data_IF_614915928905
#
_entry.id   IF_614915928905
#
_cell.length_a   1.000
_cell.length_b   1.000
_cell.length_c   1.000
_cell.angle_alpha   90.00
_cell.angle_beta   90.00
_cell.angle_gamma   90.00
#
_symmetry.space_group_name_H-M   'P 1'
#
loop_
_entity.id
_entity.type
_entity.pdbx_description
1 polymer ?
2 non-polymer ?
3 non-polymer ?
4 non-polymer ?
5 water ?
#
# COMPACT_ATOMS: atom_id res chain seq x y z
N UNK A 42 -21.79 -9.06 15.74
CA UNK A 42 -22.63 -8.31 14.74
C UNK A 42 -22.13 -8.59 13.33
N UNK A 43 -20.88 -8.18 13.04
CA UNK A 43 -20.27 -8.40 11.72
C UNK A 43 -19.35 -9.61 11.67
N UNK A 44 -19.45 -10.50 12.66
CA UNK A 44 -18.59 -11.69 12.77
C UNK A 44 -19.15 -12.98 12.13
N UNK A 45 -20.43 -12.97 11.75
CA UNK A 45 -21.07 -14.09 11.07
C UNK A 45 -21.23 -13.75 9.57
N UNK A 46 -21.09 -14.76 8.69
CA UNK A 46 -21.29 -14.54 7.25
C UNK A 46 -22.75 -14.18 6.95
N UNK A 47 -22.97 -13.09 6.19
CA UNK A 47 -24.35 -12.64 5.86
C UNK A 47 -25.11 -13.69 5.04
N UNK A 48 -26.39 -13.90 5.36
CA UNK A 48 -27.25 -14.72 4.52
C UNK A 48 -27.55 -13.87 3.26
N UNK A 49 -27.62 -14.53 2.10
CA UNK A 49 -27.94 -13.85 0.81
C UNK A 49 -29.33 -13.14 0.81
N UNK A 50 -29.37 -11.80 0.60
CA UNK A 50 -30.65 -11.03 0.51
C UNK A 50 -31.24 -11.30 -0.86
N UNK A 51 -32.55 -11.46 -0.98
CA UNK A 51 -32.94 -11.98 -2.30
C UNK A 51 -32.99 -10.87 -3.38
N UNK A 52 -32.54 -9.67 -3.01
CA UNK A 52 -32.36 -8.57 -3.97
C UNK A 52 -30.94 -8.00 -4.07
N UNK A 53 -30.53 -7.12 -3.16
CA UNK A 53 -29.18 -6.54 -3.18
C UNK A 53 -28.82 -5.95 -1.83
N UNK A 54 -27.66 -6.39 -1.34
CA UNK A 54 -27.15 -5.93 -0.06
C UNK A 54 -25.60 -5.83 -0.11
N UNK A 55 -25.11 -4.79 0.56
CA UNK A 55 -23.71 -4.62 0.93
C UNK A 55 -23.58 -4.90 2.44
N UNK A 56 -22.65 -5.77 2.81
CA UNK A 56 -22.51 -6.21 4.18
C UNK A 56 -21.05 -6.35 4.55
N UNK A 57 -20.76 -6.16 5.83
CA UNK A 57 -19.44 -6.25 6.38
C UNK A 57 -19.20 -7.57 7.08
N UNK A 58 -17.98 -8.05 7.01
CA UNK A 58 -17.61 -9.30 7.66
C UNK A 58 -16.28 -9.05 8.33
N UNK A 59 -16.30 -8.97 9.66
CA UNK A 59 -15.06 -8.86 10.48
C UNK A 59 -14.69 -10.24 11.05
N UNK A 60 -13.62 -10.82 10.57
CA UNK A 60 -13.25 -12.16 11.01
C UNK A 60 -11.75 -12.33 10.80
N UNK A 61 -11.08 -13.09 11.66
CA UNK A 61 -9.64 -13.19 11.52
C UNK A 61 -9.17 -13.85 10.20
N UNK A 62 -7.94 -13.48 9.82
CA UNK A 62 -7.24 -14.13 8.73
C UNK A 62 -7.10 -15.64 9.03
N UNK A 63 -7.51 -16.48 8.06
CA UNK A 63 -7.45 -17.95 8.18
C UNK A 63 -8.69 -18.63 8.68
N UNK A 64 -9.62 -17.86 9.23
CA UNK A 64 -10.79 -18.38 9.98
C UNK A 64 -11.90 -19.00 9.14
N UNK A 65 -11.80 -18.86 7.83
CA UNK A 65 -12.81 -19.41 6.92
C UNK A 65 -13.40 -18.36 6.01
N UNK A 66 -13.16 -17.07 6.30
CA UNK A 66 -13.83 -15.98 5.61
C UNK A 66 -13.61 -15.99 4.14
N UNK A 67 -12.48 -16.54 3.67
CA UNK A 67 -12.12 -16.49 2.27
C UNK A 67 -12.15 -17.86 1.58
N UNK A 68 -12.62 -18.86 2.34
CA UNK A 68 -12.54 -20.22 1.89
C UNK A 68 -13.83 -20.97 2.17
N UNK A 69 -14.02 -21.31 3.44
CA UNK A 69 -15.22 -21.95 3.97
C UNK A 69 -16.49 -21.13 3.73
N UNK A 70 -16.39 -19.83 3.87
CA UNK A 70 -17.53 -19.03 3.56
C UNK A 70 -17.98 -19.10 2.06
N UNK A 71 -17.02 -18.90 1.11
CA UNK A 71 -17.40 -19.08 -0.27
C UNK A 71 -17.80 -20.50 -0.55
N UNK A 72 -17.17 -21.49 0.06
CA UNK A 72 -17.63 -22.85 -0.11
C UNK A 72 -19.09 -23.03 0.29
N UNK A 73 -19.54 -22.36 1.35
CA UNK A 73 -20.92 -22.61 1.80
C UNK A 73 -21.92 -21.88 0.92
N UNK A 74 -21.52 -20.73 0.38
CA UNK A 74 -22.33 -20.01 -0.57
C UNK A 74 -22.44 -20.79 -1.85
N UNK A 75 -21.41 -21.58 -2.18
CA UNK A 75 -21.45 -22.33 -3.46
C UNK A 75 -22.31 -23.60 -3.40
N UNK A 76 -22.27 -24.29 -2.24
CA UNK A 76 -23.07 -25.49 -2.00
C UNK A 76 -24.60 -25.16 -2.09
N UNK A 77 -24.98 -23.92 -1.81
CA UNK A 77 -26.37 -23.46 -2.04
C UNK A 77 -26.69 -23.04 -3.50
N UNK A 78 -25.74 -23.22 -4.41
CA UNK A 78 -26.03 -23.00 -5.82
C UNK A 78 -25.65 -21.61 -6.34
N UNK A 79 -24.92 -20.81 -5.53
CA UNK A 79 -24.40 -19.48 -5.95
C UNK A 79 -23.02 -19.51 -6.66
N UNK A 80 -22.76 -18.52 -7.51
CA UNK A 80 -21.44 -18.28 -8.11
C UNK A 80 -20.79 -17.14 -7.36
N UNK A 81 -19.55 -17.35 -6.94
CA UNK A 81 -18.95 -16.51 -5.95
C UNK A 81 -17.60 -16.01 -6.46
N UNK A 82 -17.41 -14.71 -6.44
CA UNK A 82 -16.11 -14.12 -6.69
C UNK A 82 -15.49 -13.64 -5.40
N UNK A 83 -14.20 -13.94 -5.23
CA UNK A 83 -13.47 -13.57 -4.02
C UNK A 83 -12.23 -12.85 -4.43
N UNK A 84 -12.10 -11.57 -4.02
CA UNK A 84 -11.03 -10.71 -4.47
C UNK A 84 -10.06 -10.42 -3.34
N UNK A 85 -8.75 -10.29 -3.66
CA UNK A 85 -7.71 -10.10 -2.66
C UNK A 85 -6.56 -9.27 -3.24
N UNK A 86 -5.84 -8.47 -2.43
CA UNK A 86 -4.72 -7.67 -2.99
C UNK A 86 -3.45 -8.46 -3.42
N UNK A 87 -3.34 -9.73 -3.00
CA UNK A 87 -2.10 -10.53 -3.11
C UNK A 87 -2.18 -11.74 -4.08
N UNK A 88 -1.22 -11.81 -5.01
CA UNK A 88 -1.14 -12.95 -5.92
C UNK A 88 -0.94 -14.20 -5.07
N UNK A 89 -0.01 -14.15 -4.13
CA UNK A 89 0.24 -15.32 -3.27
C UNK A 89 -0.98 -15.81 -2.44
N UNK A 90 -1.72 -14.87 -1.84
CA UNK A 90 -2.93 -15.26 -1.11
C UNK A 90 -3.90 -15.95 -2.05
N UNK A 91 -4.05 -15.38 -3.25
CA UNK A 91 -5.03 -15.81 -4.26
C UNK A 91 -4.69 -17.20 -4.69
N UNK A 92 -3.44 -17.44 -5.04
CA UNK A 92 -3.02 -18.80 -5.37
C UNK A 92 -3.15 -19.77 -4.21
N UNK A 93 -2.83 -19.30 -2.99
CA UNK A 93 -3.01 -20.07 -1.74
C UNK A 93 -4.45 -20.55 -1.46
N UNK A 94 -5.44 -19.73 -1.79
CA UNK A 94 -6.80 -20.16 -1.64
C UNK A 94 -7.12 -21.36 -2.59
N UNK A 95 -6.67 -21.35 -3.84
CA UNK A 95 -7.00 -22.48 -4.72
C UNK A 95 -6.36 -23.79 -4.23
N UNK A 96 -5.17 -23.70 -3.66
CA UNK A 96 -4.51 -24.87 -3.07
C UNK A 96 -5.37 -25.40 -1.90
N UNK A 97 -5.73 -24.52 -0.95
CA UNK A 97 -6.57 -24.95 0.18
C UNK A 97 -7.89 -25.63 -0.27
N UNK A 98 -8.63 -24.93 -1.10
CA UNK A 98 -9.95 -25.38 -1.50
C UNK A 98 -9.98 -26.74 -2.21
N UNK A 99 -9.04 -26.99 -3.10
CA UNK A 99 -8.96 -28.27 -3.76
C UNK A 99 -8.43 -29.39 -2.88
N UNK A 100 -7.56 -29.06 -1.92
CA UNK A 100 -7.01 -30.09 -1.06
C UNK A 100 -7.87 -30.38 0.16
N UNK A 101 -8.45 -29.33 0.76
CA UNK A 101 -9.36 -29.54 1.91
C UNK A 101 -10.67 -30.08 1.43
N UNK A 102 -11.24 -29.46 0.39
CA UNK A 102 -12.65 -29.74 0.00
C UNK A 102 -12.91 -30.32 -1.35
N UNK A 103 -11.86 -30.69 -2.08
CA UNK A 103 -12.03 -31.24 -3.46
C UNK A 103 -12.72 -30.25 -4.41
N UNK A 104 -12.55 -28.97 -4.12
CA UNK A 104 -13.14 -27.92 -4.93
C UNK A 104 -12.06 -27.24 -5.77
N UNK A 105 -12.20 -27.30 -7.08
CA UNK A 105 -11.16 -26.66 -7.88
C UNK A 105 -11.74 -25.37 -8.43
N UNK A 106 -11.37 -24.25 -7.82
CA UNK A 106 -11.92 -23.00 -8.26
C UNK A 106 -11.12 -22.39 -9.42
N UNK A 107 -11.67 -21.36 -10.05
CA UNK A 107 -10.99 -20.59 -11.06
C UNK A 107 -10.08 -19.61 -10.30
N UNK A 108 -8.83 -19.47 -10.75
CA UNK A 108 -7.85 -18.63 -10.09
C UNK A 108 -7.30 -17.64 -11.11
N UNK A 109 -7.53 -16.37 -10.88
CA UNK A 109 -7.22 -15.43 -11.92
C UNK A 109 -6.24 -14.40 -11.34
N UNK A 110 -5.04 -14.32 -11.91
CA UNK A 110 -4.00 -13.30 -11.55
C UNK A 110 -3.44 -12.60 -12.81
N UNK A 111 -2.61 -11.57 -12.63
CA UNK A 111 -1.89 -10.88 -13.73
C UNK A 111 -1.16 -11.79 -14.69
N UNK A 112 -0.41 -12.74 -14.16
CA UNK A 112 0.23 -13.81 -14.94
C UNK A 112 -0.78 -14.67 -15.80
N UNK A 113 -1.58 -15.52 -15.13
CA UNK A 113 -2.47 -16.44 -15.85
C UNK A 113 -3.87 -16.48 -15.22
N UNK A 114 -4.86 -16.99 -15.98
CA UNK A 114 -6.20 -17.21 -15.43
C UNK A 114 -6.50 -18.68 -15.63
N UNK A 115 -6.80 -19.37 -14.54
CA UNK A 115 -7.09 -20.79 -14.60
C UNK A 115 -8.63 -20.96 -14.53
N UNK A 116 -9.24 -21.49 -15.59
CA UNK A 116 -10.65 -21.74 -15.60
C UNK A 116 -10.98 -23.20 -15.52
N UNK A 117 -11.58 -23.57 -14.38
CA UNK A 117 -12.09 -24.93 -14.13
C UNK A 117 -13.59 -25.07 -14.44
N UNK A 118 -14.32 -23.95 -14.46
CA UNK A 118 -15.76 -23.98 -14.72
C UNK A 118 -16.60 -24.09 -13.46
N UNK A 119 -15.96 -24.26 -12.31
CA UNK A 119 -16.67 -24.36 -11.03
C UNK A 119 -17.21 -23.01 -10.63
N UNK A 120 -17.99 -22.95 -9.54
CA UNK A 120 -18.75 -21.77 -9.16
C UNK A 120 -18.02 -20.70 -8.37
N UNK A 121 -16.80 -21.00 -7.91
CA UNK A 121 -16.00 -20.07 -7.13
C UNK A 121 -14.83 -19.54 -7.96
N UNK A 122 -14.66 -18.22 -7.97
CA UNK A 122 -13.53 -17.62 -8.60
C UNK A 122 -12.72 -16.75 -7.66
N UNK A 123 -11.41 -16.99 -7.63
CA UNK A 123 -10.49 -16.13 -6.92
C UNK A 123 -9.76 -15.28 -7.93
N UNK A 124 -9.58 -13.99 -7.62
CA UNK A 124 -8.86 -13.08 -8.47
C UNK A 124 -8.22 -12.03 -7.59
N UNK A 125 -7.15 -11.43 -8.06
CA UNK A 125 -6.62 -10.25 -7.37
C UNK A 125 -7.55 -9.09 -7.79
N UNK A 126 -7.51 -8.00 -7.02
CA UNK A 126 -8.21 -6.82 -7.41
C UNK A 126 -7.70 -6.31 -8.74
N UNK A 127 -6.39 -6.37 -8.95
CA UNK A 127 -5.78 -5.95 -10.19
C UNK A 127 -6.18 -6.73 -11.40
N UNK A 128 -6.19 -8.04 -11.28
CA UNK A 128 -6.69 -8.81 -12.40
C UNK A 128 -8.17 -8.52 -12.62
N UNK A 129 -8.94 -8.38 -11.55
CA UNK A 129 -10.35 -8.05 -11.70
C UNK A 129 -10.52 -6.76 -12.52
N UNK A 130 -9.67 -5.78 -12.24
CA UNK A 130 -9.79 -4.49 -12.95
C UNK A 130 -9.34 -4.66 -14.41
N UNK A 131 -8.30 -5.47 -14.60
CA UNK A 131 -7.79 -5.71 -15.93
C UNK A 131 -8.81 -6.41 -16.76
N UNK A 132 -9.60 -7.32 -16.15
CA UNK A 132 -10.73 -8.01 -16.81
C UNK A 132 -12.02 -7.21 -17.03
N UNK A 133 -12.03 -5.92 -16.73
CA UNK A 133 -13.24 -5.10 -16.98
C UNK A 133 -14.23 -4.93 -15.81
N UNK A 134 -13.90 -5.49 -14.64
CA UNK A 134 -14.77 -5.45 -13.47
C UNK A 134 -15.84 -6.53 -13.54
N UNK A 135 -17.06 -6.19 -13.11
CA UNK A 135 -18.25 -7.06 -13.25
C UNK A 135 -18.72 -6.94 -14.71
N UNK A 136 -18.63 -8.02 -15.48
CA UNK A 136 -18.77 -7.87 -16.93
C UNK A 136 -18.87 -9.24 -17.54
N UNK A 139 -22.72 -13.05 -14.23
CA UNK A 139 -21.48 -13.73 -13.86
C UNK A 139 -21.43 -14.11 -12.34
N UNK A 140 -21.46 -13.15 -11.44
CA UNK A 140 -21.31 -13.52 -10.02
C UNK A 140 -22.52 -13.17 -9.21
N UNK A 141 -22.98 -14.09 -8.36
CA UNK A 141 -24.11 -13.85 -7.46
C UNK A 141 -23.66 -13.04 -6.23
N UNK A 142 -22.44 -13.37 -5.74
CA UNK A 142 -21.89 -12.87 -4.49
C UNK A 142 -20.44 -12.48 -4.73
N UNK A 143 -20.06 -11.27 -4.31
CA UNK A 143 -18.70 -10.82 -4.42
C UNK A 143 -18.14 -10.50 -3.08
N UNK A 144 -17.08 -11.22 -2.74
CA UNK A 144 -16.37 -10.99 -1.50
C UNK A 144 -15.13 -10.16 -1.77
N UNK A 145 -15.14 -8.96 -1.25
CA UNK A 145 -13.98 -8.12 -1.31
C UNK A 145 -13.13 -8.40 -0.06
N UNK A 146 -12.11 -9.26 -0.20
CA UNK A 146 -11.30 -9.65 0.97
C UNK A 146 -10.19 -8.62 1.27
N UNK A 147 -9.76 -8.58 2.52
CA UNK A 147 -8.80 -7.52 2.93
C UNK A 147 -9.27 -6.13 2.52
N UNK A 148 -10.55 -5.82 2.78
CA UNK A 148 -11.17 -4.57 2.30
C UNK A 148 -10.71 -3.32 3.07
N UNK A 149 -9.86 -3.56 4.06
CA UNK A 149 -9.19 -2.46 4.73
C UNK A 149 -7.98 -1.99 3.91
N UNK A 150 -7.53 -2.74 2.89
CA UNK A 150 -6.31 -2.31 2.17
C UNK A 150 -6.37 -0.96 1.49
N UNK A 151 -5.27 -0.25 1.56
CA UNK A 151 -5.22 1.15 1.12
C UNK A 151 -4.19 1.30 0.01
N UNK A 152 -3.87 0.19 -0.65
CA UNK A 152 -3.15 0.37 -1.88
C UNK A 152 -4.17 0.73 -2.97
N UNK A 153 -3.70 1.34 -4.06
CA UNK A 153 -4.63 1.87 -5.01
C UNK A 153 -5.45 0.81 -5.78
N UNK A 154 -4.86 -0.33 -6.12
CA UNK A 154 -5.56 -1.43 -6.80
C UNK A 154 -6.76 -1.94 -5.99
N UNK A 155 -6.58 -2.09 -4.68
CA UNK A 155 -7.65 -2.47 -3.79
C UNK A 155 -8.77 -1.43 -3.72
N UNK A 156 -8.39 -0.16 -3.58
CA UNK A 156 -9.34 0.93 -3.51
C UNK A 156 -10.16 1.14 -4.79
N UNK A 157 -9.49 1.15 -5.95
CA UNK A 157 -10.17 1.18 -7.25
C UNK A 157 -11.03 -0.08 -7.49
N UNK A 158 -10.46 -1.24 -7.18
CA UNK A 158 -11.14 -2.53 -7.34
C UNK A 158 -12.42 -2.58 -6.51
N UNK A 159 -12.31 -2.17 -5.27
CA UNK A 159 -13.46 -2.15 -4.38
C UNK A 159 -14.57 -1.16 -4.83
N UNK A 160 -14.22 0.07 -5.22
CA UNK A 160 -15.16 1.04 -5.77
C UNK A 160 -15.85 0.48 -7.01
N UNK A 161 -15.12 -0.31 -7.79
CA UNK A 161 -15.70 -0.86 -9.02
C UNK A 161 -16.80 -1.87 -8.67
N UNK A 162 -16.50 -2.78 -7.75
CA UNK A 162 -17.53 -3.71 -7.27
C UNK A 162 -18.73 -2.92 -6.76
N UNK A 163 -18.48 -1.91 -5.95
CA UNK A 163 -19.57 -1.20 -5.33
C UNK A 163 -20.39 -0.42 -6.35
N UNK A 164 -19.70 0.11 -7.37
CA UNK A 164 -20.45 0.73 -8.40
C UNK A 164 -21.22 -0.24 -9.32
N UNK A 165 -20.66 -1.43 -9.57
CA UNK A 165 -21.15 -2.28 -10.67
C UNK A 165 -21.91 -3.52 -10.24
N UNK A 166 -21.89 -3.81 -8.95
CA UNK A 166 -22.28 -5.15 -8.55
C UNK A 166 -23.77 -5.43 -8.80
N UNK A 167 -24.61 -4.51 -8.34
CA UNK A 167 -26.06 -4.61 -8.57
C UNK A 167 -26.42 -4.61 -10.08
N UNK A 168 -25.95 -3.62 -10.83
CA UNK A 168 -26.26 -3.66 -12.27
C UNK A 168 -25.92 -5.04 -12.92
N UNK A 169 -24.83 -5.67 -12.47
CA UNK A 169 -24.33 -6.91 -13.04
C UNK A 169 -25.06 -8.20 -12.56
N UNK A 170 -26.12 -8.07 -11.79
CA UNK A 170 -26.86 -9.24 -11.36
C UNK A 170 -26.49 -9.82 -10.01
N UNK A 171 -25.59 -9.17 -9.28
CA UNK A 171 -25.18 -9.71 -8.01
C UNK A 171 -26.27 -9.47 -6.98
N UNK A 172 -26.40 -10.38 -6.01
CA UNK A 172 -27.32 -10.19 -4.88
C UNK A 172 -26.56 -9.67 -3.64
N UNK A 173 -25.26 -9.92 -3.57
CA UNK A 173 -24.51 -9.64 -2.34
C UNK A 173 -23.06 -9.21 -2.54
N UNK A 174 -22.68 -8.10 -1.93
CA UNK A 174 -21.26 -7.74 -1.84
C UNK A 174 -20.85 -7.82 -0.36
N UNK A 175 -19.78 -8.56 -0.07
CA UNK A 175 -19.29 -8.68 1.31
C UNK A 175 -17.97 -7.92 1.42
N UNK A 176 -17.90 -6.90 2.29
CA UNK A 176 -16.63 -6.30 2.61
C UNK A 176 -16.00 -6.99 3.86
N UNK A 177 -15.04 -7.85 3.57
CA UNK A 177 -14.43 -8.76 4.53
C UNK A 177 -13.08 -8.29 4.94
N UNK A 178 -12.81 -8.36 6.22
CA UNK A 178 -11.48 -7.99 6.70
C UNK A 178 -11.24 -8.51 8.10
N UNK A 179 -9.96 -8.69 8.42
CA UNK A 179 -9.54 -9.01 9.81
C UNK A 179 -9.18 -7.74 10.55
N UNK A 180 -9.04 -6.62 9.83
CA UNK A 180 -8.63 -5.33 10.49
C UNK A 180 -9.54 -4.19 10.10
N UNK A 181 -10.69 -4.05 10.75
CA UNK A 181 -11.61 -2.98 10.32
C UNK A 181 -10.99 -1.59 10.46
N UNK A 182 -11.43 -0.61 9.67
CA UNK A 182 -10.97 0.81 9.84
C UNK A 182 -11.24 1.48 11.21
N UNK A 183 -10.30 2.30 11.69
CA UNK A 183 -10.43 2.84 13.05
C UNK A 183 -9.93 1.84 14.12
N UNK A 184 -9.46 0.65 13.72
CA UNK A 184 -8.83 -0.26 14.66
C UNK A 184 -7.63 0.41 15.31
N UNK A 185 -7.50 0.19 16.63
CA UNK A 185 -6.32 0.63 17.35
C UNK A 185 -5.54 -0.57 17.88
N UNK A 186 -4.29 -0.29 18.25
CA UNK A 186 -3.45 -1.28 18.94
C UNK A 186 -4.04 -1.50 20.32
N UNK A 187 -4.44 -2.73 20.57
CA UNK A 187 -4.97 -3.22 21.87
C UNK A 187 -3.88 -3.96 22.72
N UNK A 188 -4.01 -3.95 24.07
CA UNK A 188 -2.98 -4.65 24.87
C UNK A 188 -2.89 -6.14 24.51
N UNK A 189 -1.68 -6.67 24.54
CA UNK A 189 -1.43 -8.07 24.37
C UNK A 189 -1.13 -8.66 25.73
N UNK A 190 -1.71 -9.81 26.07
CA UNK A 190 -1.51 -10.47 27.39
C UNK A 190 -0.05 -10.84 27.66
N UNK A 191 0.67 -11.27 26.62
CA UNK A 191 2.09 -11.66 26.72
C UNK A 191 3.13 -10.59 26.47
N UNK A 192 2.72 -9.35 26.27
CA UNK A 192 3.71 -8.28 26.01
C UNK A 192 3.62 -7.10 26.99
N UNK A 193 4.73 -6.80 27.68
CA UNK A 193 4.81 -5.69 28.61
C UNK A 193 5.34 -4.48 27.87
N UNK A 194 4.60 -3.37 27.99
CA UNK A 194 4.85 -2.13 27.24
C UNK A 194 5.35 -0.99 28.12
N UNK A 195 6.55 -0.52 27.81
CA UNK A 195 7.28 0.44 28.66
C UNK A 195 7.82 1.61 27.83
N UNK A 196 7.35 2.82 28.10
CA UNK A 196 7.82 3.97 27.33
C UNK A 196 9.30 4.21 27.63
N UNK A 197 10.04 4.66 26.61
CA UNK A 197 11.37 5.19 26.84
C UNK A 197 11.18 6.53 27.54
N UNK A 198 12.21 6.99 28.26
CA UNK A 198 12.26 8.38 28.76
C UNK A 198 13.44 9.09 28.09
N UNK A 199 13.85 10.21 28.69
CA UNK A 199 15.03 10.92 28.22
C UNK A 199 16.32 10.38 28.85
N UNK A 200 16.19 9.58 29.92
CA UNK A 200 17.38 8.99 30.55
C UNK A 200 17.95 7.82 29.76
N UNK A 201 19.16 7.99 29.24
CA UNK A 201 19.86 6.94 28.55
C UNK A 201 21.06 7.47 27.80
N UNK A 202 21.97 6.57 27.47
CA UNK A 202 23.23 6.97 26.85
C UNK A 202 23.16 6.95 25.33
N UNK A 203 22.04 6.47 24.80
CA UNK A 203 21.91 6.28 23.35
C UNK A 203 20.67 7.04 22.88
N UNK A 204 20.85 8.25 22.29
CA UNK A 204 19.66 9.06 21.95
C UNK A 204 18.95 8.40 20.78
N UNK A 205 17.62 8.45 20.80
CA UNK A 205 16.82 7.66 19.85
C UNK A 205 15.53 8.38 19.71
N UNK A 206 15.31 8.86 18.48
CA UNK A 206 14.11 9.61 18.05
C UNK A 206 13.50 10.52 19.08
N UNK A 207 14.36 11.26 19.78
CA UNK A 207 13.90 12.31 20.68
C UNK A 207 13.75 11.89 22.10
N UNK A 208 13.94 10.58 22.33
CA UNK A 208 14.07 10.00 23.67
C UNK A 208 15.43 9.28 23.78
N UNK A 209 15.53 8.31 24.69
CA UNK A 209 16.78 7.54 24.85
C UNK A 209 16.60 6.09 25.27
N UNK A 210 17.56 5.26 24.86
CA UNK A 210 17.68 3.88 25.27
C UNK A 210 18.84 3.81 26.27
N UNK A 211 18.57 3.38 27.52
CA UNK A 211 19.68 3.02 28.40
C UNK A 211 20.41 1.82 27.83
N UNK A 212 21.72 1.79 27.92
CA UNK A 212 22.48 0.64 27.39
C UNK A 212 22.08 -0.72 28.07
N UNK A 213 21.75 -0.65 29.36
CA UNK A 213 21.50 -1.85 30.17
C UNK A 213 20.35 -2.68 29.66
N UNK A 214 19.35 -2.05 29.02
CA UNK A 214 18.15 -2.75 28.56
C UNK A 214 18.35 -3.45 27.23
N UNK A 215 19.51 -3.25 26.61
CA UNK A 215 19.84 -4.00 25.38
C UNK A 215 21.18 -4.75 25.47
N UNK A 216 21.87 -4.57 26.60
CA UNK A 216 23.07 -5.38 26.87
C UNK A 216 22.69 -6.71 27.49
N UNK A 217 22.85 -7.79 26.71
CA UNK A 217 22.44 -9.15 27.08
C UNK A 217 21.04 -9.54 26.62
N UNK A 218 20.90 -10.73 26.06
CA UNK A 218 19.66 -11.16 25.39
C UNK A 218 19.56 -10.71 23.92
N UNK A 219 18.44 -10.99 23.27
CA UNK A 219 18.24 -10.69 21.84
C UNK A 219 17.18 -9.60 21.57
N UNK A 220 17.59 -8.54 20.93
CA UNK A 220 16.70 -7.38 20.81
C UNK A 220 16.57 -6.76 19.40
N UNK A 221 15.36 -6.32 19.07
CA UNK A 221 15.06 -5.71 17.80
C UNK A 221 14.67 -4.22 17.94
N UNK A 222 15.49 -3.34 17.35
CA UNK A 222 15.16 -1.92 17.26
C UNK A 222 14.63 -1.61 15.86
N UNK A 223 13.47 -0.99 15.78
CA UNK A 223 12.96 -0.49 14.49
C UNK A 223 13.36 0.96 14.26
N UNK A 224 14.00 1.20 13.11
CA UNK A 224 14.20 2.55 12.60
C UNK A 224 13.51 2.72 11.25
N UNK A 225 13.28 3.97 10.85
CA UNK A 225 12.46 4.22 9.65
C UNK A 225 13.18 4.05 8.33
N UNK A 226 14.51 4.23 8.35
CA UNK A 226 15.37 4.20 7.13
C UNK A 226 16.65 3.38 7.26
N UNK A 227 17.03 2.71 6.16
CA UNK A 227 18.30 1.98 6.02
C UNK A 227 19.46 2.75 6.65
N UNK A 228 19.40 4.07 6.49
CA UNK A 228 20.38 5.00 7.05
C UNK A 228 20.50 4.96 8.60
N UNK A 229 19.37 5.05 9.32
CA UNK A 229 19.42 5.07 10.80
C UNK A 229 19.91 3.71 11.29
N UNK A 230 19.40 2.65 10.68
CA UNK A 230 19.82 1.30 10.94
C UNK A 230 21.36 1.23 11.02
N UNK A 231 22.04 1.65 9.95
CA UNK A 231 23.49 1.65 9.84
C UNK A 231 24.24 2.51 10.83
N UNK A 232 23.76 3.72 11.04
CA UNK A 232 24.36 4.62 12.03
C UNK A 232 24.18 4.12 13.49
N UNK A 233 22.99 3.59 13.81
CA UNK A 233 22.70 3.11 15.15
C UNK A 233 23.47 1.82 15.36
N UNK A 234 23.38 0.89 14.41
CA UNK A 234 24.22 -0.32 14.42
C UNK A 234 25.69 -0.02 14.67
N UNK A 235 26.22 1.01 14.01
CA UNK A 235 27.61 1.41 14.20
C UNK A 235 27.84 2.08 15.55
N UNK A 236 26.86 2.86 16.03
CA UNK A 236 27.03 3.49 17.36
C UNK A 236 27.12 2.41 18.44
N UNK A 237 26.21 1.45 18.37
CA UNK A 237 26.08 0.40 19.35
C UNK A 237 27.35 -0.48 19.37
N UNK A 238 27.83 -0.84 18.18
CA UNK A 238 29.06 -1.62 18.08
C UNK A 238 30.26 -0.91 18.70
N UNK A 239 30.35 0.41 18.52
CA UNK A 239 31.41 1.16 19.19
C UNK A 239 31.33 0.92 20.69
N UNK A 240 30.11 0.69 21.19
CA UNK A 240 29.85 0.70 22.63
C UNK A 240 30.00 -0.67 23.29
N UNK A 241 30.18 -1.68 22.45
CA UNK A 241 30.54 -2.99 22.95
C UNK A 241 29.48 -4.02 22.72
N UNK A 242 28.46 -3.66 21.95
CA UNK A 242 27.33 -4.52 21.72
C UNK A 242 27.46 -5.31 20.40
N UNK A 243 27.14 -6.59 20.43
CA UNK A 243 26.90 -7.30 19.18
C UNK A 243 25.65 -6.71 18.49
N UNK A 244 25.87 -5.92 17.44
CA UNK A 244 24.80 -5.27 16.69
C UNK A 244 24.88 -5.50 15.17
N UNK A 245 23.73 -5.66 14.52
CA UNK A 245 23.70 -5.82 13.07
C UNK A 245 22.46 -5.22 12.38
N UNK A 246 22.70 -4.45 11.31
CA UNK A 246 21.62 -3.84 10.54
C UNK A 246 20.91 -4.87 9.69
N UNK A 247 19.63 -4.61 9.37
CA UNK A 247 18.93 -5.36 8.32
C UNK A 247 17.87 -4.52 7.61
N UNK A 248 17.91 -4.56 6.28
CA UNK A 248 16.92 -3.91 5.42
C UNK A 248 16.69 -4.67 4.10
N UNK A 249 15.91 -4.07 3.20
CA UNK A 249 15.64 -4.59 1.85
C UNK A 249 16.99 -4.78 1.13
N UNK A 250 17.28 -6.03 0.77
CA UNK A 250 18.43 -6.34 -0.06
C UNK A 250 19.69 -6.84 0.61
N UNK A 251 19.64 -7.03 1.93
CA UNK A 251 20.68 -7.81 2.62
C UNK A 251 20.13 -9.20 2.92
N UNK A 252 21.01 -10.13 3.29
CA UNK A 252 20.53 -11.50 3.53
C UNK A 252 19.93 -11.74 4.95
N UNK A 253 19.07 -12.75 5.06
CA UNK A 253 18.45 -13.20 6.32
C UNK A 253 19.49 -13.82 7.29
N UNK A 254 20.60 -14.30 6.72
CA UNK A 254 21.63 -15.04 7.46
C UNK A 254 22.51 -14.09 8.25
N UNK A 255 22.38 -12.81 7.99
CA UNK A 255 23.12 -11.71 8.65
C UNK A 255 22.67 -11.47 10.14
N UNK A 256 21.69 -12.26 10.54
CA UNK A 256 21.11 -12.28 11.87
C UNK A 256 21.38 -13.64 12.49
N UNK A 257 22.21 -13.69 13.55
CA UNK A 257 22.57 -14.96 14.16
C UNK A 257 21.36 -15.65 14.80
N UNK A 258 21.20 -16.96 14.57
CA UNK A 258 20.16 -17.79 15.19
C UNK A 258 20.23 -17.75 16.71
N UNK A 259 21.45 -17.62 17.25
CA UNK A 259 21.72 -17.78 18.67
C UNK A 259 22.72 -16.75 19.13
N UNK A 260 22.64 -16.40 20.41
CA UNK A 260 23.58 -15.48 21.01
C UNK A 260 22.95 -14.13 21.19
N UNK A 261 23.50 -13.35 22.11
CA UNK A 261 23.10 -11.98 22.29
C UNK A 261 23.31 -11.22 20.99
N UNK A 262 22.28 -10.46 20.57
CA UNK A 262 22.35 -9.60 19.36
C UNK A 262 21.41 -8.42 19.51
N UNK A 263 21.80 -7.27 18.99
CA UNK A 263 20.86 -6.19 18.78
C UNK A 263 20.67 -5.98 17.26
N UNK A 264 19.49 -6.29 16.74
CA UNK A 264 19.17 -6.07 15.32
C UNK A 264 18.46 -4.73 15.15
N UNK A 265 19.10 -3.80 14.41
CA UNK A 265 18.52 -2.50 14.08
C UNK A 265 17.95 -2.61 12.66
N UNK A 266 16.63 -2.72 12.54
CA UNK A 266 16.00 -2.96 11.24
C UNK A 266 14.85 -2.02 10.82
N UNK A 267 14.51 -2.09 9.53
CA UNK A 267 13.31 -1.50 8.95
C UNK A 267 12.23 -2.59 8.84
N UNK A 268 11.06 -2.20 8.34
CA UNK A 268 9.90 -3.06 8.14
C UNK A 268 10.08 -4.17 7.15
N UNK A 269 11.20 -4.10 6.44
CA UNK A 269 11.69 -5.16 5.55
C UNK A 269 11.86 -6.45 6.33
N UNK A 270 12.21 -6.31 7.61
CA UNK A 270 12.39 -7.48 8.49
C UNK A 270 11.20 -8.44 8.58
N UNK A 271 9.99 -7.90 8.71
CA UNK A 271 8.80 -8.72 8.95
C UNK A 271 8.43 -9.60 7.75
N UNK A 272 8.94 -9.22 6.58
CA UNK A 272 8.59 -9.83 5.28
C UNK A 272 9.70 -10.75 4.74
N UNK A 273 10.94 -10.51 5.22
CA UNK A 273 12.13 -11.36 4.95
C UNK A 273 12.44 -12.49 5.95
N UNK A 274 12.22 -12.23 7.24
CA UNK A 274 12.71 -13.11 8.36
C UNK A 274 11.66 -13.68 9.36
N UNK A 275 12.04 -14.79 10.00
CA UNK A 275 11.11 -15.54 10.85
C UNK A 275 10.99 -15.05 12.32
N UNK A 276 11.57 -15.75 13.30
CA UNK A 276 11.19 -15.53 14.70
C UNK A 276 12.23 -14.98 15.65
N UNK A 277 11.76 -14.62 16.86
CA UNK A 277 12.54 -14.41 18.15
C UNK A 277 12.17 -13.15 18.95
N UNK A 278 13.17 -12.60 19.65
CA UNK A 278 13.23 -11.30 20.40
C UNK A 278 12.69 -11.17 21.83
N UNK A 279 13.58 -10.79 22.74
CA UNK A 279 13.29 -10.48 24.13
C UNK A 279 12.60 -9.12 24.24
N UNK A 280 12.93 -8.22 23.31
CA UNK A 280 12.34 -6.90 23.31
C UNK A 280 12.33 -6.30 21.92
N UNK A 281 11.34 -5.41 21.69
CA UNK A 281 11.24 -4.55 20.51
C UNK A 281 11.39 -3.07 20.93
N UNK A 282 12.20 -2.31 20.22
CA UNK A 282 12.30 -0.86 20.50
C UNK A 282 11.80 -0.15 19.23
N UNK A 283 10.68 0.54 19.35
CA UNK A 283 10.00 1.04 18.15
C UNK A 283 10.13 2.56 18.07
N UNK A 284 10.57 3.04 16.90
CA UNK A 284 10.80 4.48 16.73
C UNK A 284 9.47 5.23 16.54
N UNK A 285 8.44 4.45 16.18
CA UNK A 285 7.04 4.86 16.08
C UNK A 285 6.74 5.72 14.88
N UNK A 286 7.65 5.71 13.90
CA UNK A 286 7.44 6.43 12.63
C UNK A 286 7.67 5.47 11.46
N UNK A 287 6.99 5.67 10.33
CA UNK A 287 7.35 4.98 9.07
C UNK A 287 7.52 5.91 7.85
N UNK A 288 7.95 5.35 6.72
CA UNK A 288 7.97 6.06 5.47
C UNK A 288 6.73 5.72 4.61
N UNK A 289 6.02 6.75 4.16
CA UNK A 289 4.84 6.57 3.35
C UNK A 289 4.80 7.55 2.15
N UNK A 290 4.07 7.20 1.13
CA UNK A 290 3.86 8.06 0.00
C UNK A 290 2.90 9.15 0.40
N UNK A 291 3.34 10.40 0.31
CA UNK A 291 2.45 11.51 0.61
C UNK A 291 2.43 12.51 -0.53
N UNK A 292 1.26 13.12 -0.77
CA UNK A 292 1.13 14.30 -1.64
C UNK A 292 1.23 15.56 -0.80
N UNK A 293 2.01 16.51 -1.27
CA UNK A 293 2.14 17.83 -0.65
C UNK A 293 1.73 18.88 -1.72
N UNK A 294 0.73 19.71 -1.41
CA UNK A 294 0.39 20.79 -2.33
C UNK A 294 1.36 21.95 -2.11
N UNK A 295 2.61 21.68 -2.50
CA UNK A 295 3.78 22.54 -2.24
C UNK A 295 3.84 23.86 -3.08
N UNK A 296 3.13 23.88 -4.20
CA UNK A 296 3.01 25.11 -5.03
C UNK A 296 4.37 25.59 -5.59
N UNK A 297 5.21 24.64 -5.96
CA UNK A 297 6.57 24.89 -6.44
C UNK A 297 6.93 24.10 -7.71
N UNK A 298 6.06 24.09 -8.77
CA UNK A 298 4.86 24.92 -9.07
C UNK A 298 3.50 24.38 -8.60
N UNK A 299 3.38 23.03 -8.47
CA UNK A 299 2.09 22.42 -8.27
C UNK A 299 2.05 21.56 -6.98
N UNK A 300 2.30 20.26 -7.11
CA UNK A 300 2.22 19.35 -5.99
C UNK A 300 3.49 18.51 -5.95
N UNK A 301 3.74 17.82 -4.83
CA UNK A 301 4.87 16.93 -4.71
C UNK A 301 4.33 15.60 -4.28
N UNK A 302 4.72 14.52 -4.98
CA UNK A 302 4.50 13.16 -4.48
C UNK A 302 5.82 12.47 -4.11
N UNK A 303 6.05 12.27 -2.81
CA UNK A 303 7.28 11.63 -2.37
C UNK A 303 7.13 10.76 -1.12
N UNK A 304 8.20 10.06 -0.80
CA UNK A 304 8.19 9.08 0.25
C UNK A 304 8.73 9.81 1.47
N UNK A 305 7.85 10.03 2.45
CA UNK A 305 8.20 10.90 3.61
C UNK A 305 7.98 10.23 5.00
N UNK A 306 8.54 10.82 6.04
CA UNK A 306 8.44 10.23 7.39
C UNK A 306 7.15 10.62 8.08
N UNK A 307 6.27 9.65 8.32
CA UNK A 307 4.99 9.92 9.02
C UNK A 307 4.86 9.18 10.36
N UNK A 308 4.05 9.69 11.30
CA UNK A 308 3.85 8.81 12.48
C UNK A 308 3.14 7.49 12.09
N UNK A 309 3.47 6.40 12.76
CA UNK A 309 2.92 5.09 12.39
C UNK A 309 1.43 4.98 12.76
N UNK A 310 0.73 4.08 12.07
CA UNK A 310 -0.63 3.79 12.42
C UNK A 310 -0.72 2.52 13.30
N UNK A 311 -1.92 2.18 13.79
CA UNK A 311 -2.09 1.01 14.65
C UNK A 311 -1.54 -0.28 14.00
N UNK A 312 -1.71 -0.44 12.69
CA UNK A 312 -1.28 -1.67 12.06
C UNK A 312 0.23 -1.79 12.14
N UNK A 313 0.95 -0.74 11.85
CA UNK A 313 2.40 -0.81 11.96
C UNK A 313 2.84 -0.97 13.43
N UNK A 314 2.12 -0.32 14.34
CA UNK A 314 2.42 -0.48 15.76
C UNK A 314 2.23 -1.91 16.24
N UNK A 315 1.08 -2.49 15.89
CA UNK A 315 0.76 -3.87 16.26
C UNK A 315 1.82 -4.81 15.70
N UNK A 316 2.09 -4.70 14.40
CA UNK A 316 3.10 -5.56 13.77
C UNK A 316 4.50 -5.46 14.37
N UNK A 317 5.00 -4.25 14.64
CA UNK A 317 6.36 -4.13 15.17
C UNK A 317 6.46 -4.68 16.59
N UNK A 318 5.45 -4.40 17.40
CA UNK A 318 5.34 -4.95 18.73
C UNK A 318 5.29 -6.46 18.65
N UNK A 319 4.59 -7.00 17.66
CA UNK A 319 4.28 -8.44 17.60
C UNK A 319 5.46 -9.34 17.37
N UNK A 320 6.65 -8.76 17.19
CA UNK A 320 7.90 -9.55 17.06
C UNK A 320 8.48 -10.13 18.38
N UNK A 321 7.96 -9.67 19.52
CA UNK A 321 8.35 -10.21 20.82
C UNK A 321 7.08 -10.86 21.48
N UNK A 322 7.21 -11.54 22.62
CA UNK A 322 6.06 -12.23 23.22
C UNK A 322 5.67 -13.57 22.61
N UNK A 323 6.57 -14.17 21.81
CA UNK A 323 6.23 -15.46 21.16
C UNK A 323 6.70 -16.69 21.97
N UNK A 324 5.74 -17.36 22.61
CA UNK A 324 6.02 -18.55 23.42
C UNK A 324 6.72 -18.24 24.75
N UNK A 325 6.75 -16.97 25.13
CA UNK A 325 7.26 -16.52 26.43
C UNK A 325 6.90 -15.04 26.55
N UNK A 326 7.22 -14.39 27.66
CA UNK A 326 6.83 -13.01 27.83
C UNK A 326 7.71 -12.01 27.04
N UNK A 327 7.17 -10.89 26.57
CA UNK A 327 8.01 -9.94 25.87
C UNK A 327 7.93 -8.52 26.35
N UNK A 328 8.88 -7.71 25.90
CA UNK A 328 8.97 -6.30 26.21
C UNK A 328 8.87 -5.48 24.91
N UNK A 329 8.09 -4.38 24.96
CA UNK A 329 7.98 -3.45 23.83
C UNK A 329 8.25 -2.05 24.34
N UNK A 330 9.26 -1.37 23.80
CA UNK A 330 9.53 0.01 24.20
C UNK A 330 9.31 0.97 23.03
N UNK A 331 8.87 2.18 23.36
CA UNK A 331 8.37 3.10 22.36
C UNK A 331 8.63 4.53 22.73
N UNK A 332 8.89 5.34 21.70
CA UNK A 332 9.03 6.80 21.75
C UNK A 332 7.76 7.54 22.14
N UNK A 333 6.61 7.13 21.61
CA UNK A 333 5.34 7.86 21.85
C UNK A 333 4.15 6.94 21.82
N UNK A 334 3.07 7.30 22.54
CA UNK A 334 1.95 6.38 22.61
C UNK A 334 1.24 6.30 21.29
N UNK A 335 0.61 5.17 21.01
CA UNK A 335 -0.15 4.94 19.77
C UNK A 335 -1.05 6.12 19.48
N UNK A 336 -1.01 6.61 18.25
CA UNK A 336 -1.84 7.77 17.92
C UNK A 336 -2.78 7.60 16.69
N UNK A 337 -2.28 7.02 15.59
CA UNK A 337 -3.10 6.85 14.38
C UNK A 337 -3.81 5.50 14.37
N UNK A 338 -5.14 5.52 14.27
CA UNK A 338 -5.95 4.31 13.99
C UNK A 338 -5.73 3.88 12.56
N UNK A 339 -6.00 2.62 12.25
CA UNK A 339 -5.83 2.12 10.91
C UNK A 339 -6.92 2.67 10.00
N UNK A 340 -6.71 2.56 8.68
CA UNK A 340 -7.75 2.87 7.70
C UNK A 340 -7.98 4.35 7.37
N UNK A 341 -6.90 5.14 7.43
CA UNK A 341 -6.83 6.45 6.79
C UNK A 341 -5.73 6.38 5.75
N UNK A 342 -6.01 6.87 4.53
CA UNK A 342 -5.00 6.88 3.49
C UNK A 342 -4.81 8.25 2.87
N UNK A 343 -3.71 8.41 2.15
CA UNK A 343 -3.24 9.68 1.67
C UNK A 343 -3.96 10.02 0.35
N UNK A 344 -4.17 11.30 0.11
CA UNK A 344 -4.60 11.76 -1.23
C UNK A 344 -3.78 11.26 -2.46
N UNK A 345 -2.48 11.05 -2.30
CA UNK A 345 -1.65 10.56 -3.42
C UNK A 345 -2.04 9.16 -3.89
N UNK A 346 -2.70 8.40 -3.00
CA UNK A 346 -3.37 7.16 -3.41
C UNK A 346 -4.60 7.41 -4.30
N UNK A 347 -5.30 8.53 -4.10
CA UNK A 347 -6.33 8.86 -5.07
C UNK A 347 -5.72 9.17 -6.46
N UNK A 348 -4.67 9.95 -6.48
CA UNK A 348 -3.91 10.20 -7.71
C UNK A 348 -3.44 8.90 -8.41
N UNK A 349 -2.97 7.93 -7.63
CA UNK A 349 -2.47 6.73 -8.14
C UNK A 349 -3.53 5.89 -8.81
N UNK A 350 -4.71 5.89 -8.22
CA UNK A 350 -5.87 5.32 -8.85
C UNK A 350 -6.14 5.92 -10.23
N UNK A 351 -6.13 7.25 -10.36
CA UNK A 351 -6.39 7.95 -11.63
C UNK A 351 -5.30 7.60 -12.63
N UNK A 352 -4.09 7.59 -12.11
CA UNK A 352 -2.96 7.25 -12.90
C UNK A 352 -3.09 5.80 -13.48
N UNK A 353 -3.40 4.86 -12.63
CA UNK A 353 -3.53 3.48 -13.09
C UNK A 353 -4.71 3.31 -14.02
N UNK A 354 -5.78 4.04 -13.77
CA UNK A 354 -6.92 4.02 -14.64
C UNK A 354 -6.57 4.39 -16.05
N UNK A 355 -5.76 5.44 -16.19
CA UNK A 355 -5.27 5.88 -17.50
C UNK A 355 -4.21 4.94 -18.10
N UNK A 356 -3.29 4.47 -17.25
CA UNK A 356 -2.18 3.64 -17.69
C UNK A 356 -2.51 2.15 -18.03
N UNK A 357 -3.43 1.55 -17.27
CA UNK A 357 -3.57 0.14 -17.28
C UNK A 357 -4.92 -0.31 -17.73
N UNK A 358 -5.94 0.47 -17.44
CA UNK A 358 -7.32 0.00 -17.47
C UNK A 358 -8.23 0.74 -18.40
N UNK A 359 -7.66 1.58 -19.26
CA UNK A 359 -8.42 2.38 -20.26
C UNK A 359 -9.68 2.97 -19.70
N UNK A 360 -9.55 3.61 -18.55
CA UNK A 360 -10.66 4.35 -17.95
C UNK A 360 -10.36 5.83 -18.09
N UNK A 361 -11.35 6.62 -18.46
CA UNK A 361 -11.16 8.03 -18.47
C UNK A 361 -11.20 8.42 -16.99
N UNK A 362 -10.59 9.56 -16.64
CA UNK A 362 -10.73 10.09 -15.28
C UNK A 362 -12.16 10.14 -14.74
N UNK A 363 -13.14 10.44 -15.61
CA UNK A 363 -14.54 10.48 -15.15
C UNK A 363 -15.07 9.08 -14.78
N UNK A 364 -14.69 8.06 -15.53
CA UNK A 364 -14.98 6.69 -15.13
C UNK A 364 -14.28 6.38 -13.77
N UNK A 365 -13.05 6.80 -13.61
CA UNK A 365 -12.37 6.57 -12.35
C UNK A 365 -13.13 7.20 -11.16
N UNK A 366 -13.65 8.41 -11.35
CA UNK A 366 -14.46 9.07 -10.33
C UNK A 366 -15.74 8.33 -9.95
N UNK A 367 -16.50 7.79 -10.91
CA UNK A 367 -17.71 7.07 -10.50
C UNK A 367 -17.31 5.93 -9.53
N UNK A 368 -16.23 5.23 -9.83
CA UNK A 368 -15.83 4.06 -9.03
C UNK A 368 -15.30 4.48 -7.64
N UNK A 369 -14.45 5.53 -7.61
CA UNK A 369 -13.94 6.06 -6.36
C UNK A 369 -15.02 6.70 -5.47
N UNK A 370 -15.96 7.39 -6.13
CA UNK A 370 -17.12 7.96 -5.48
C UNK A 370 -17.90 6.86 -4.80
N UNK A 371 -18.13 5.73 -5.47
CA UNK A 371 -18.90 4.66 -4.81
C UNK A 371 -18.17 4.15 -3.52
N UNK A 372 -16.84 4.12 -3.58
CA UNK A 372 -16.01 3.68 -2.45
C UNK A 372 -16.12 4.69 -1.28
N UNK A 373 -15.93 5.98 -1.57
CA UNK A 373 -16.02 7.02 -0.53
C UNK A 373 -17.43 7.16 0.03
N UNK A 374 -18.45 6.84 -0.76
CA UNK A 374 -19.83 6.89 -0.26
C UNK A 374 -20.27 5.63 0.50
N UNK A 375 -19.43 4.61 0.57
CA UNK A 375 -19.82 3.41 1.30
C UNK A 375 -19.25 3.44 2.73
N UNK A 376 -20.13 3.46 3.77
CA UNK A 376 -19.62 3.52 5.16
C UNK A 376 -18.80 2.29 5.59
N UNK A 377 -17.88 2.50 6.53
CA UNK A 377 -17.10 1.41 7.15
C UNK A 377 -15.91 0.94 6.32
N UNK A 378 -15.43 1.83 5.44
CA UNK A 378 -14.30 1.56 4.57
C UNK A 378 -13.21 2.54 4.98
N UNK A 379 -11.93 2.28 4.63
CA UNK A 379 -10.90 3.33 4.79
C UNK A 379 -11.36 4.66 4.23
N UNK A 380 -10.83 5.76 4.79
CA UNK A 380 -11.29 7.12 4.51
C UNK A 380 -10.14 7.97 4.06
N UNK A 381 -10.47 9.04 3.37
CA UNK A 381 -9.48 9.91 2.81
C UNK A 381 -10.10 11.25 2.49
N UNK A 382 -9.30 12.30 2.44
CA UNK A 382 -9.78 13.55 1.86
C UNK A 382 -10.40 13.35 0.46
N UNK A 383 -11.47 14.08 0.19
CA UNK A 383 -12.26 13.92 -1.02
C UNK A 383 -11.65 14.83 -2.07
N UNK A 384 -10.63 14.34 -2.73
CA UNK A 384 -9.94 15.11 -3.73
C UNK A 384 -10.21 14.53 -5.10
N UNK A 385 -11.41 13.96 -5.27
CA UNK A 385 -11.80 13.30 -6.51
C UNK A 385 -11.91 14.28 -7.66
N UNK A 386 -12.65 15.37 -7.46
CA UNK A 386 -12.76 16.37 -8.50
C UNK A 386 -11.43 16.92 -8.94
N UNK A 387 -10.58 17.22 -7.98
CA UNK A 387 -9.28 17.74 -8.29
C UNK A 387 -8.41 16.77 -9.11
N UNK A 388 -8.23 15.54 -8.65
CA UNK A 388 -7.40 14.59 -9.39
C UNK A 388 -7.98 14.30 -10.77
N UNK A 389 -9.31 14.17 -10.83
CA UNK A 389 -10.01 13.99 -12.13
C UNK A 389 -9.63 15.10 -13.08
N UNK A 390 -9.69 16.34 -12.60
CA UNK A 390 -9.47 17.45 -13.49
C UNK A 390 -8.04 17.51 -13.99
N UNK A 391 -7.08 17.07 -13.17
CA UNK A 391 -5.64 17.11 -13.52
C UNK A 391 -5.41 16.15 -14.71
N UNK A 392 -5.90 14.95 -14.53
CA UNK A 392 -5.63 13.93 -15.49
C UNK A 392 -6.37 14.21 -16.79
N UNK A 393 -7.51 14.89 -16.69
CA UNK A 393 -8.35 15.15 -17.89
C UNK A 393 -7.62 16.01 -18.92
N UNK A 394 -6.68 16.83 -18.45
CA UNK A 394 -5.85 17.63 -19.32
C UNK A 394 -4.44 17.07 -19.55
N UNK A 395 -4.21 15.80 -19.19
CA UNK A 395 -2.93 15.16 -19.49
C UNK A 395 -3.05 14.46 -20.86
N UNK A 396 -3.14 15.26 -21.90
CA UNK A 396 -3.50 14.78 -23.23
C UNK A 396 -2.26 14.41 -24.04
N UNK A 397 -2.45 13.42 -24.91
CA UNK A 397 -1.47 13.04 -25.94
C UNK A 397 -0.15 12.65 -25.34
N UNK A 398 -0.20 11.66 -24.46
CA UNK A 398 1.02 11.08 -23.87
C UNK A 398 1.67 10.23 -24.93
N UNK A 399 2.99 10.14 -24.89
CA UNK A 399 3.66 9.25 -25.81
C UNK A 399 3.43 7.80 -25.43
N UNK A 400 2.84 7.02 -26.33
CA UNK A 400 2.54 5.61 -26.09
C UNK A 400 3.75 4.75 -25.74
N UNK A 401 4.87 4.96 -26.42
CA UNK A 401 6.04 4.11 -26.20
C UNK A 401 6.65 4.41 -24.86
N UNK A 402 6.71 5.69 -24.49
CA UNK A 402 7.13 6.05 -23.11
C UNK A 402 6.29 5.39 -21.99
N UNK A 403 4.96 5.50 -22.10
CA UNK A 403 4.06 4.90 -21.13
C UNK A 403 4.25 3.37 -20.97
N UNK A 404 4.40 2.65 -22.09
CA UNK A 404 4.61 1.19 -22.01
C UNK A 404 5.97 0.86 -21.43
N UNK A 405 6.96 1.71 -21.71
CA UNK A 405 8.27 1.54 -21.07
C UNK A 405 8.22 1.72 -19.56
N UNK A 406 7.54 2.76 -19.12
CA UNK A 406 7.33 2.99 -17.69
C UNK A 406 6.53 1.87 -17.02
N UNK A 407 5.41 1.48 -17.65
CA UNK A 407 4.57 0.36 -17.18
C UNK A 407 5.38 -0.89 -16.99
N UNK A 408 6.22 -1.20 -17.99
CA UNK A 408 7.08 -2.39 -17.99
C UNK A 408 8.17 -2.36 -16.91
N UNK A 409 8.86 -1.22 -16.79
CA UNK A 409 9.85 -1.01 -15.76
C UNK A 409 9.29 -1.04 -14.30
N UNK A 410 7.97 -0.93 -14.17
CA UNK A 410 7.28 -1.01 -12.89
C UNK A 410 7.41 0.17 -11.93
N UNK A 411 7.98 1.31 -12.37
CA UNK A 411 8.00 2.57 -11.54
C UNK A 411 6.58 2.98 -11.06
N UNK A 412 6.50 3.57 -9.85
CA UNK A 412 5.26 4.18 -9.36
C UNK A 412 4.75 5.32 -10.25
N UNK A 413 3.42 5.46 -10.39
CA UNK A 413 2.80 6.53 -11.17
C UNK A 413 3.27 6.47 -12.63
N UNK A 414 3.05 5.33 -13.32
CA UNK A 414 3.53 5.20 -14.68
C UNK A 414 3.01 6.31 -15.61
N UNK A 415 1.78 6.75 -15.43
CA UNK A 415 1.23 7.82 -16.28
C UNK A 415 1.88 9.21 -16.03
N UNK A 416 2.10 9.55 -14.74
CA UNK A 416 2.68 10.84 -14.41
C UNK A 416 4.14 10.89 -14.80
N UNK A 417 4.86 9.78 -14.69
CA UNK A 417 6.24 9.75 -15.10
C UNK A 417 6.35 9.86 -16.63
N UNK A 418 5.58 9.06 -17.37
CA UNK A 418 5.67 9.09 -18.81
C UNK A 418 5.17 10.41 -19.37
N UNK A 419 4.22 11.07 -18.71
CA UNK A 419 3.72 12.39 -19.13
C UNK A 419 4.74 13.51 -18.97
N UNK A 420 5.36 13.55 -17.81
CA UNK A 420 6.49 14.44 -17.66
C UNK A 420 7.56 14.15 -18.74
N UNK A 421 7.83 12.88 -19.02
CA UNK A 421 8.89 12.52 -19.97
C UNK A 421 8.53 13.02 -21.40
N UNK A 422 7.28 12.83 -21.74
CA UNK A 422 6.72 13.23 -23.01
C UNK A 422 6.94 14.69 -23.19
N UNK A 423 6.40 15.46 -22.26
CA UNK A 423 6.60 16.89 -22.14
C UNK A 423 8.08 17.25 -22.27
N UNK A 424 8.99 16.47 -21.67
CA UNK A 424 10.42 16.76 -21.79
C UNK A 424 10.92 16.55 -23.22
N UNK A 425 10.60 15.40 -23.82
CA UNK A 425 11.04 15.08 -25.18
C UNK A 425 10.45 16.04 -26.22
N UNK A 426 9.23 16.54 -25.99
CA UNK A 426 8.65 17.58 -26.88
C UNK A 426 9.26 18.97 -26.65
N UNK A 427 9.89 19.22 -25.53
CA UNK A 427 10.56 20.53 -25.37
C UNK A 427 12.09 20.34 -25.54
N UNK A 428 12.53 19.15 -25.93
CA UNK A 428 13.97 18.78 -25.99
C UNK A 428 14.69 19.24 -24.72
N UNK A 429 14.04 19.05 -23.57
CA UNK A 429 14.55 19.48 -22.27
C UNK A 429 14.94 18.26 -21.44
N UNK A 430 15.89 18.44 -20.52
CA UNK A 430 16.19 17.25 -19.66
C UNK A 430 15.07 16.97 -18.63
N UNK A 431 14.95 15.72 -18.19
CA UNK A 431 14.07 15.36 -17.06
C UNK A 431 14.52 16.05 -15.77
N UNK A 432 13.64 16.11 -14.77
CA UNK A 432 14.01 16.82 -13.53
C UNK A 432 15.29 16.30 -12.86
N UNK A 433 15.62 15.02 -13.03
CA UNK A 433 16.90 14.43 -12.59
C UNK A 433 17.22 13.23 -13.47
N UNK A 434 18.39 12.62 -13.25
CA UNK A 434 18.63 11.34 -13.90
C UNK A 434 18.37 10.12 -13.00
N UNK A 435 17.43 10.25 -12.06
CA UNK A 435 16.93 9.08 -11.31
C UNK A 435 16.48 8.04 -12.33
N UNK A 436 16.67 6.77 -12.01
CA UNK A 436 16.09 5.62 -12.77
C UNK A 436 14.70 5.87 -13.41
N UNK A 437 13.86 6.63 -12.71
CA UNK A 437 12.51 6.99 -13.14
C UNK A 437 12.47 7.46 -14.60
N UNK A 438 13.49 8.24 -14.97
CA UNK A 438 13.55 9.01 -16.21
C UNK A 438 14.27 8.30 -17.33
N UNK A 439 14.59 7.01 -17.13
CA UNK A 439 15.40 6.24 -18.10
C UNK A 439 14.87 6.11 -19.55
N UNK A 440 13.62 6.46 -19.85
CA UNK A 440 13.22 6.42 -21.26
C UNK A 440 13.80 7.61 -22.07
N UNK A 441 14.29 8.61 -21.32
CA UNK A 441 14.96 9.80 -21.86
C UNK A 441 16.47 9.67 -21.96
N UNK A 442 17.04 8.56 -21.49
CA UNK A 442 18.49 8.37 -21.44
C UNK A 442 19.09 8.28 -22.84
N UNK A 443 18.38 7.64 -23.77
CA UNK A 443 18.89 7.54 -25.14
C UNK A 443 18.92 8.91 -25.83
N UNK A 444 18.04 9.81 -25.40
CA UNK A 444 17.99 11.16 -26.00
C UNK A 444 18.85 12.20 -25.27
N UNK A 445 19.60 11.72 -24.28
CA UNK A 445 20.36 12.55 -23.34
C UNK A 445 21.29 13.57 -24.00
N UNK A 446 22.04 13.19 -25.06
CA UNK A 446 22.89 14.25 -25.68
C UNK A 446 22.14 15.45 -26.30
N UNK A 447 20.87 15.26 -26.69
CA UNK A 447 20.06 16.31 -27.37
C UNK A 447 19.12 17.12 -26.46
N UNK A 448 19.00 16.75 -25.18
CA UNK A 448 18.13 17.51 -24.29
C UNK A 448 18.94 18.51 -23.54
N UNK A 449 18.53 19.77 -23.60
CA UNK A 449 19.26 20.88 -23.05
C UNK A 449 18.29 21.82 -22.38
N UNK A 450 18.80 22.67 -21.49
CA UNK A 450 17.98 23.75 -20.91
C UNK A 450 17.26 23.42 -19.61
N UNK A 451 16.32 24.29 -19.21
CA UNK A 451 15.59 24.02 -17.95
C UNK A 451 14.46 22.97 -18.15
N UNK A 452 14.24 22.14 -17.12
CA UNK A 452 13.14 21.18 -17.12
C UNK A 452 11.77 21.88 -17.03
N UNK A 453 10.86 21.57 -17.95
CA UNK A 453 9.54 22.09 -17.73
C UNK A 453 8.78 21.24 -16.67
N UNK A 454 8.92 21.64 -15.40
CA UNK A 454 8.26 20.98 -14.25
C UNK A 454 6.76 20.98 -14.24
N UNK A 455 6.14 19.79 -14.38
CA UNK A 455 4.69 19.65 -14.17
C UNK A 455 4.26 19.47 -12.70
N UNK A 456 5.11 18.78 -11.94
CA UNK A 456 4.87 18.39 -10.54
C UNK A 456 6.18 17.72 -10.10
N UNK A 457 6.27 17.30 -8.84
CA UNK A 457 7.49 16.73 -8.26
C UNK A 457 7.28 15.24 -7.87
N UNK A 458 8.12 14.35 -8.41
CA UNK A 458 8.04 12.95 -8.09
C UNK A 458 9.31 12.46 -7.37
N UNK A 459 10.18 13.39 -7.01
CA UNK A 459 11.47 13.09 -6.40
C UNK A 459 12.30 14.36 -6.37
N UNK A 460 13.59 14.19 -6.16
CA UNK A 460 14.43 15.34 -5.94
C UNK A 460 14.75 16.00 -7.25
N UNK A 461 14.82 17.33 -7.17
CA UNK A 461 15.09 18.18 -8.31
C UNK A 461 16.58 18.32 -8.49
N UNK A 462 17.04 18.12 -9.72
CA UNK A 462 18.47 18.18 -10.02
C UNK A 462 18.84 18.94 -11.28
N UNK A 463 17.90 19.74 -11.79
CA UNK A 463 18.18 20.61 -12.91
C UNK A 463 17.38 21.89 -12.71
N UNK A 464 17.76 22.97 -13.40
CA UNK A 464 16.96 24.18 -13.37
C UNK A 464 15.58 23.92 -14.01
N UNK A 465 14.63 24.77 -13.66
CA UNK A 465 13.26 24.54 -14.03
C UNK A 465 12.63 25.77 -14.65
N UNK A 466 11.70 25.52 -15.56
CA UNK A 466 10.83 26.55 -16.09
C UNK A 466 9.39 26.20 -15.73
N UNK A 467 8.63 27.24 -15.41
CA UNK A 467 7.27 27.10 -14.97
C UNK A 467 6.32 27.65 -16.05
N UNK A 468 6.85 27.82 -17.26
CA UNK A 468 6.10 28.37 -18.40
C UNK A 468 5.16 27.36 -19.02
N UNK A 469 5.40 26.08 -18.80
CA UNK A 469 4.75 25.12 -19.69
C UNK A 469 3.22 25.17 -19.56
N UNK A 470 2.52 25.15 -20.69
CA UNK A 470 1.06 25.23 -20.65
C UNK A 470 0.39 24.21 -19.66
N UNK A 471 0.97 23.01 -19.57
CA UNK A 471 0.45 21.97 -18.71
C UNK A 471 0.74 22.27 -17.26
N UNK A 472 1.85 22.93 -16.96
CA UNK A 472 2.09 23.38 -15.60
C UNK A 472 1.02 24.34 -15.17
N UNK A 473 0.77 25.30 -16.04
CA UNK A 473 -0.32 26.24 -15.83
C UNK A 473 -1.63 25.54 -15.65
N UNK A 474 -1.90 24.51 -16.47
CA UNK A 474 -3.19 23.87 -16.36
C UNK A 474 -3.31 23.25 -14.96
N UNK A 475 -2.30 22.49 -14.51
CA UNK A 475 -2.34 21.86 -13.17
C UNK A 475 -2.45 22.86 -12.03
N UNK A 476 -1.74 24.00 -12.14
CA UNK A 476 -1.87 25.04 -11.10
C UNK A 476 -3.28 25.54 -10.99
N UNK A 477 -3.98 25.63 -12.12
CA UNK A 477 -5.35 26.15 -12.12
C UNK A 477 -6.35 25.09 -11.64
N UNK A 478 -6.07 23.80 -11.91
CA UNK A 478 -6.81 22.70 -11.22
C UNK A 478 -6.81 22.80 -9.68
N UNK A 479 -5.67 23.26 -9.12
CA UNK A 479 -5.50 23.37 -7.67
C UNK A 479 -6.36 24.47 -7.06
N UNK A 480 -6.25 25.64 -7.65
CA UNK A 480 -6.93 26.82 -7.20
C UNK A 480 -8.40 26.88 -7.68
N UNK A 481 -8.83 25.98 -8.57
CA UNK A 481 -10.24 25.93 -8.93
C UNK A 481 -10.99 24.98 -8.00
N UNK A 482 -10.28 24.40 -7.05
CA UNK A 482 -10.84 23.43 -6.11
C UNK A 482 -10.72 23.99 -4.70
N UNK A 483 -11.87 24.26 -4.08
CA UNK A 483 -11.93 24.77 -2.70
C UNK A 483 -11.24 23.91 -1.61
N UNK A 484 -11.28 22.58 -1.75
CA UNK A 484 -10.57 21.67 -0.84
C UNK A 484 -9.04 21.72 -1.00
N UNK A 485 -8.56 21.97 -2.21
CA UNK A 485 -7.13 21.91 -2.46
C UNK A 485 -6.43 23.28 -2.29
N UNK A 486 -7.11 24.39 -2.65
CA UNK A 486 -6.55 25.76 -2.38
C UNK A 486 -6.24 25.96 -0.87
#
# INVERSE_FOLDING_TARGET
MGRGSHHHHHHGMASTRGVAKAVDFVPVESMETTMRSPVFTDNSSPPAVPQTFQVAHLHAPTGSGKSTKVPAAYAAQGYKVLVLNPSVAATLGFGVYMSKAHGIDPNIRTGVRAITTGGPITYSTYGKFLADGGCSGGAYDIIICDECHSTDSTSILGIGTVLDQAETAGARLVVLATATPPGSVTVPHPNIEEVALSNTGEIPFYGKAIPIEVIRGGRHLIFCHSKKKCDELAAKLSALGLNAVAYYRGLDVSVIPTSGDVVVVATDALMTGYTGDFDSVIDCNTCVTQTVDFSLDPTFTIDTTTVPQDAVSRSQRRGRTGRGRRGIYRFVTPGERPSGMFDSSVLCECYDAGCAWYELTPAETSVRLRAYLNTPGLPVCQDHLEFWESVFTGLTHIDAHFLSQTKQAGDNFPYLVAYQATVCARAQAPPPSWDQMWKSLTRLKPTLHGPTPLLYRLGALQNEVTLTHPVTKFIMACMSADLEVVTAAAREA
#
